data_IF_925477489899
#
_entry.id   IF_925477489899
#
_cell.length_a   1.000
_cell.length_b   1.000
_cell.length_c   1.000
_cell.angle_alpha   90.00
_cell.angle_beta   90.00
_cell.angle_gamma   90.00
#
_symmetry.space_group_name_H-M   'P 1'
#
loop_
_entity.id
_entity.type
_entity.pdbx_description
1 polymer ?
#
# COMPACT_ATOMS: atom_id res chain seq x y z
N UNK A 1 41.19 10.75 15.28
CA UNK A 1 41.27 11.92 15.73
C UNK A 1 42.88 11.85 15.25
N UNK A 2 42.99 13.22 14.17
CA UNK A 2 44.23 13.55 14.12
C UNK A 2 44.86 14.77 14.83
N UNK A 3 46.32 14.82 15.31
CA UNK A 3 47.10 16.17 15.44
C UNK A 3 47.99 16.75 14.70
N UNK A 4 48.08 17.87 14.50
CA UNK A 4 49.81 18.11 13.91
C UNK A 4 50.15 19.22 14.93
N UNK A 5 51.31 19.11 15.61
CA UNK A 5 52.10 19.99 16.33
C UNK A 5 53.40 20.88 15.88
N UNK A 6 53.02 22.32 15.58
CA UNK A 6 54.38 22.67 14.62
C UNK A 6 54.41 23.91 15.83
N UNK A 7 56.07 24.17 15.81
CA UNK A 7 56.81 25.10 16.53
C UNK A 7 56.94 26.07 15.48
N UNK A 8 57.46 27.74 15.53
CA UNK A 8 58.36 28.59 14.53
C UNK A 8 59.74 28.45 15.22
N UNK A 9 60.66 28.92 14.21
CA UNK A 9 62.03 28.48 14.17
C UNK A 9 62.62 29.67 13.76
N UNK A 10 63.23 30.59 14.25
CA UNK A 10 63.75 32.17 13.77
C UNK A 10 65.46 31.85 13.30
N UNK A 11 65.48 30.94 13.53
CA UNK A 11 67.56 30.80 13.08
C UNK A 11 68.20 30.82 14.67
N UNK A 12 67.33 30.82 15.68
CA UNK A 12 67.92 30.54 16.87
C UNK A 12 67.09 29.83 18.01
N UNK A 13 65.79 30.27 18.15
CA UNK A 13 65.40 29.53 19.29
C UNK A 13 63.71 29.35 18.74
N UNK A 14 63.27 27.82 19.00
CA UNK A 14 61.83 27.31 18.91
C UNK A 14 60.83 28.46 19.42
N UNK A 15 59.67 28.81 18.91
CA UNK A 15 58.47 29.03 19.85
C UNK A 15 57.58 27.51 20.64
N UNK A 16 56.66 28.22 21.61
CA UNK A 16 55.92 27.58 22.03
C UNK A 16 55.36 26.62 21.22
N UNK A 17 55.20 25.24 21.35
CA UNK A 17 54.54 24.02 20.45
C UNK A 17 53.28 25.04 20.36
N UNK A 18 52.17 24.79 18.97
CA UNK A 18 50.95 25.24 18.93
C UNK A 18 50.12 23.85 18.32
N UNK A 19 49.25 23.60 18.46
CA UNK A 19 48.75 22.15 17.96
C UNK A 19 47.58 22.45 17.28
N UNK A 20 47.31 21.80 15.80
CA UNK A 20 46.25 21.75 15.39
C UNK A 20 45.46 20.53 15.59
N UNK A 21 43.97 20.68 15.43
CA UNK A 21 43.13 19.24 15.59
C UNK A 21 42.84 19.20 13.75
N UNK A 22 42.72 18.08 13.88
CA UNK A 22 41.75 17.76 12.41
C UNK A 22 40.61 16.96 12.81
N UNK A 23 39.63 17.28 12.56
CA UNK A 23 37.91 16.99 13.06
C UNK A 23 37.94 16.42 11.28
N UNK A 24 37.82 14.96 10.60
CA UNK A 24 37.00 14.36 9.50
C UNK A 24 35.68 13.38 10.07
N UNK A 25 34.87 14.26 9.88
CA UNK A 25 33.53 13.86 9.89
C UNK A 25 33.55 12.72 8.90
N UNK A 26 32.93 11.71 9.17
CA UNK A 26 31.86 10.58 8.02
C UNK A 26 30.73 11.17 7.60
N UNK A 27 30.35 11.49 6.40
CA UNK A 27 29.07 11.66 6.01
C UNK A 27 28.03 10.94 6.25
N UNK A 28 26.80 11.08 6.71
CA UNK A 28 26.30 9.86 6.66
C UNK A 28 25.88 8.85 5.52
N UNK A 29 25.30 8.08 5.63
CA UNK A 29 25.33 7.29 4.18
C UNK A 29 23.51 7.26 3.86
N UNK A 30 22.40 7.57 2.86
CA UNK A 30 21.46 6.82 2.79
C UNK A 30 20.95 5.73 3.11
N UNK A 31 20.25 5.33 3.73
CA UNK A 31 19.44 3.75 3.61
C UNK A 31 19.24 3.11 2.50
N UNK A 32 19.10 1.73 2.27
CA UNK A 32 19.00 0.93 1.18
C UNK A 32 17.83 -0.18 1.52
N UNK A 33 17.53 -0.70 0.16
CA UNK A 33 16.46 -1.61 0.26
C UNK A 33 17.19 -2.59 -0.10
N UNK A 34 17.15 -4.09 1.32
CA UNK A 34 17.60 -5.16 1.17
C UNK A 34 16.86 -6.26 0.80
N UNK A 35 15.59 -6.33 0.88
CA UNK A 35 14.24 -6.95 0.39
C UNK A 35 13.30 -5.94 -0.14
N UNK A 36 12.84 -6.35 -1.02
CA UNK A 36 12.08 -6.11 -2.12
C UNK A 36 10.40 -6.16 -1.69
N UNK A 37 9.63 -5.19 -1.62
CA UNK A 37 8.20 -5.41 -1.18
C UNK A 37 8.16 -6.10 -2.42
N UNK A 38 7.29 -7.38 -2.12
CA UNK A 38 6.78 -8.48 -3.26
C UNK A 38 5.49 -7.74 -3.47
N UNK A 39 5.15 -8.00 -5.18
CA UNK A 39 3.77 -7.41 -5.61
C UNK A 39 2.47 -8.85 -5.01
N UNK A 40 1.31 -8.02 -4.64
CA UNK A 40 0.89 -8.61 -4.40
C UNK A 40 -0.76 -9.36 -4.81
N UNK A 41 -1.23 -10.37 -4.70
CA UNK A 41 -2.49 -10.60 -5.46
C UNK A 41 -3.22 -10.85 -4.97
N UNK A 42 -4.79 -10.61 -4.59
CA UNK A 42 -5.87 -11.23 -4.11
C UNK A 42 -6.86 -11.35 -4.69
N UNK A 43 -8.33 -12.12 -4.02
CA UNK A 43 -9.42 -11.98 -5.29
C UNK A 43 -9.96 -10.43 -4.02
N UNK A 44 -10.75 -10.22 -4.69
CA UNK A 44 -11.66 -9.29 -4.29
C UNK A 44 -12.47 -9.65 -3.20
N UNK A 45 -13.10 -9.08 -2.08
CA UNK A 45 -13.53 -9.63 -0.67
C UNK A 45 -12.51 -10.42 0.14
N UNK A 46 -11.05 -10.89 -0.18
CA UNK A 46 -10.40 -11.16 0.88
C UNK A 46 -10.31 -10.36 1.97
N UNK A 47 -10.03 -11.33 3.06
CA UNK A 47 -9.46 -10.27 4.16
C UNK A 47 -8.16 -9.35 4.31
N UNK A 48 -8.19 -8.64 5.31
CA UNK A 48 -6.98 -7.47 5.21
C UNK A 48 -5.85 -8.58 4.94
N UNK A 49 -4.70 -7.68 4.41
CA UNK A 49 -3.01 -8.44 4.07
C UNK A 49 -2.25 -7.50 5.29
N UNK A 50 -1.78 -8.29 5.81
CA UNK A 50 -0.74 -7.59 6.36
C UNK A 50 0.77 -7.89 6.22
N UNK A 51 2.00 -6.78 5.91
CA UNK A 51 3.09 -6.93 5.66
C UNK A 51 4.25 -6.87 6.74
N UNK A 52 4.65 -7.22 6.59
CA UNK A 52 6.29 -6.42 7.49
C UNK A 52 7.21 -6.13 6.78
N UNK A 53 7.31 -5.29 7.10
CA UNK A 53 8.92 -4.31 6.57
C UNK A 53 9.87 -4.04 7.29
N UNK A 54 10.17 -4.98 8.34
CA UNK A 54 11.16 -5.20 9.45
C UNK A 54 12.53 -5.38 9.03
N UNK A 55 12.37 -6.38 7.47
CA UNK A 55 13.67 -6.64 6.81
C UNK A 55 13.52 -5.94 5.60
N UNK A 56 13.00 -5.13 4.95
CA UNK A 56 12.95 -4.13 3.74
C UNK A 56 14.38 -3.37 3.81
N UNK A 57 13.92 -2.30 4.89
CA UNK A 57 15.31 -1.15 4.49
C UNK A 57 16.12 -1.48 5.67
N UNK A 58 17.51 -0.91 5.22
CA UNK A 58 18.88 -0.95 6.43
C UNK A 58 19.76 0.42 6.03
N UNK A 59 19.95 0.97 6.85
CA UNK A 59 20.91 1.89 6.98
C UNK A 59 22.38 1.12 7.76
N UNK A 60 23.71 1.92 7.13
CA UNK A 60 25.00 1.40 7.74
C UNK A 60 25.33 2.14 8.86
N UNK A 61 24.83 3.67 8.98
CA UNK A 61 25.41 4.72 10.11
C UNK A 61 24.13 4.86 11.49
N UNK A 62 22.47 4.11 10.75
CA UNK A 62 21.34 4.24 11.97
C UNK A 62 20.84 2.80 11.59
N UNK A 63 20.85 2.75 12.92
CA UNK A 63 19.59 1.60 13.18
C UNK A 63 18.50 1.75 13.69
N UNK A 64 17.61 3.25 13.73
CA UNK A 64 16.58 3.79 13.37
C UNK A 64 15.85 4.60 12.14
N UNK A 65 15.24 3.20 11.51
CA UNK A 65 14.81 3.94 10.04
C UNK A 65 12.95 3.92 10.43
N UNK A 66 12.32 5.14 10.42
CA UNK A 66 11.25 5.70 9.81
C UNK A 66 10.69 5.02 8.24
N UNK A 67 9.23 4.38 8.47
CA UNK A 67 8.81 4.09 7.31
C UNK A 67 7.50 4.51 6.81
N UNK A 68 7.11 5.42 5.97
CA UNK A 68 5.71 6.13 5.57
C UNK A 68 5.34 5.55 4.48
N UNK A 69 4.12 5.37 4.34
CA UNK A 69 3.32 5.27 3.12
C UNK A 69 2.90 6.59 2.88
N UNK A 70 3.77 7.15 1.57
CA UNK A 70 3.88 8.27 0.97
C UNK A 70 2.94 8.22 -0.47
N UNK A 71 2.50 7.41 -0.72
CA UNK A 71 1.74 7.12 -2.29
C UNK A 71 0.70 5.56 -2.45
N UNK A 72 -0.49 6.23 -3.02
CA UNK A 72 -1.40 5.08 -3.59
C UNK A 72 -2.34 5.83 -4.33
N UNK A 73 -2.16 5.14 -5.73
CA UNK A 73 -2.86 5.61 -7.04
C UNK A 73 -4.35 5.35 -7.20
N UNK A 74 -4.42 4.37 -6.01
CA UNK A 74 -6.36 3.82 -6.31
C UNK A 74 -6.25 3.29 -4.93
N UNK A 75 -6.48 4.54 -4.14
CA UNK A 75 -7.18 4.59 -2.74
C UNK A 75 -8.69 3.80 -2.71
N UNK A 76 -9.19 4.14 -3.92
CA UNK A 76 -10.85 3.74 -3.82
C UNK A 76 -10.77 2.17 -3.65
N UNK A 77 -9.73 1.35 -4.27
CA UNK A 77 -9.51 -0.18 -4.18
C UNK A 77 -9.15 -0.43 -3.32
N UNK A 78 -7.43 -0.21 -2.88
CA UNK A 78 -6.95 -0.47 -1.63
C UNK A 78 -6.34 0.58 -0.78
N UNK A 79 -6.72 0.29 0.86
CA UNK A 79 -6.16 1.50 1.80
C UNK A 79 -5.01 1.06 2.13
N UNK A 80 -4.35 1.68 2.19
CA UNK A 80 -2.48 1.52 3.53
C UNK A 80 -2.66 1.92 4.45
N UNK A 81 -2.77 1.16 5.81
CA UNK A 81 -2.33 1.93 6.70
C UNK A 81 -0.99 1.53 7.51
N UNK A 82 0.12 2.53 8.34
CA UNK A 82 1.53 1.98 8.13
C UNK A 82 1.69 1.96 9.50
N UNK A 83 1.91 1.27 10.52
CA UNK A 83 2.30 1.36 11.73
C UNK A 83 3.31 0.83 12.51
N UNK A 84 4.57 1.25 12.85
CA UNK A 84 6.02 0.80 12.57
C UNK A 84 6.50 0.03 11.56
N UNK A 85 6.90 -1.07 11.69
CA UNK A 85 7.00 -2.06 10.42
C UNK A 85 5.84 -2.68 9.90
N UNK A 86 4.54 -2.48 10.30
CA UNK A 86 3.92 -3.05 9.86
C UNK A 86 2.65 -2.54 9.35
N UNK A 87 2.43 -2.84 7.63
CA UNK A 87 1.89 -2.44 6.55
C UNK A 87 0.37 -3.32 6.40
N UNK A 88 -0.86 -2.57 6.97
CA UNK A 88 -1.89 -3.16 6.36
C UNK A 88 -2.84 -2.89 5.31
N UNK A 89 -3.01 -3.55 4.70
CA UNK A 89 -3.66 -3.42 3.40
C UNK A 89 -5.14 -3.92 3.46
N UNK A 90 -6.20 -2.98 3.31
CA UNK A 90 -7.75 -3.57 3.47
C UNK A 90 -8.18 -3.08 1.94
N UNK A 91 -9.21 -3.88 1.04
CA UNK A 91 -9.48 -3.95 0.31
C UNK A 91 -11.15 -3.56 -0.18
N UNK A 92 -11.26 -2.83 -1.02
CA UNK A 92 -12.74 -2.12 -1.17
C UNK A 92 -13.55 -3.54 -1.74
N UNK A 93 -14.84 -3.57 -0.88
CA UNK A 93 -15.89 -4.30 -0.90
C UNK A 93 -16.68 -4.82 -2.52
N UNK A 94 -16.92 -5.93 -3.67
CA UNK A 94 -17.04 -5.84 -4.94
C UNK A 94 -16.14 -5.20 -5.65
N UNK A 95 -15.02 -5.07 -5.32
CA UNK A 95 -13.76 -3.94 -6.07
C UNK A 95 -12.79 -4.77 -6.77
N UNK A 96 -11.96 -4.72 -7.81
CA UNK A 96 -11.36 -5.20 -8.30
C UNK A 96 -10.32 -4.59 -9.32
N UNK A 97 -9.13 -4.54 -9.68
CA UNK A 97 -8.61 -3.60 -10.28
C UNK A 97 -6.96 -3.90 -9.86
N UNK A 98 -5.90 -2.76 -9.75
CA UNK A 98 -4.73 -2.72 -9.71
C UNK A 98 -4.43 -1.30 -8.96
N UNK A 99 -3.20 -1.18 -8.14
CA UNK A 99 -2.77 -0.31 -7.31
C UNK A 99 -1.24 -0.24 -7.20
N UNK A 100 -0.49 0.75 -7.31
CA UNK A 100 0.61 1.14 -6.38
C UNK A 100 1.00 1.51 -5.64
N UNK A 101 1.82 0.93 -4.65
CA UNK A 101 1.64 1.63 -3.49
C UNK A 101 3.29 2.19 -3.57
N UNK A 102 3.65 3.13 -3.02
CA UNK A 102 5.10 3.50 -2.18
C UNK A 102 5.15 3.56 -0.99
N UNK A 103 6.40 3.26 -0.63
CA UNK A 103 6.27 3.24 0.86
C UNK A 103 7.90 3.65 0.95
N UNK A 104 8.01 4.63 1.71
CA UNK A 104 9.49 5.68 2.22
C UNK A 104 10.26 4.81 3.10
N UNK A 105 11.71 4.95 3.27
CA UNK A 105 12.41 4.91 4.71
C UNK A 105 13.19 6.04 4.20
N UNK A 106 13.42 6.68 5.77
CA UNK A 106 13.59 7.52 6.27
C UNK A 106 14.49 7.25 7.16
N UNK A 107 15.86 7.89 7.23
CA UNK A 107 17.10 7.56 8.21
C UNK A 107 18.16 8.71 8.32
N UNK A 108 18.44 9.04 9.37
CA UNK A 108 19.58 10.53 8.96
C UNK A 108 19.11 11.56 8.47
N UNK A 109 18.05 11.49 8.46
CA UNK A 109 16.89 12.68 7.16
C UNK A 109 17.32 12.36 5.73
N UNK A 110 17.94 11.64 5.18
CA UNK A 110 17.46 10.43 3.83
C UNK A 110 16.62 9.43 3.88
N UNK A 111 16.64 9.40 2.42
CA UNK A 111 15.41 8.77 2.07
C UNK A 111 15.90 7.69 0.91
N UNK A 112 15.09 6.48 1.12
CA UNK A 112 15.13 5.34 -0.11
C UNK A 112 13.24 4.84 -0.16
N UNK A 113 12.81 5.06 -1.02
CA UNK A 113 11.51 4.83 -1.64
C UNK A 113 11.29 3.03 -2.40
N UNK A 114 10.30 2.25 -1.84
CA UNK A 114 9.98 1.03 -2.33
C UNK A 114 8.77 1.19 -3.07
N UNK A 115 8.36 0.69 -4.32
CA UNK A 115 7.17 0.50 -4.99
C UNK A 115 6.68 -1.32 -5.54
N UNK A 116 5.46 -1.45 -4.71
CA UNK A 116 5.19 -3.03 -5.31
C UNK A 116 3.55 -2.64 -5.58
N UNK A 117 3.12 -3.27 -6.66
CA UNK A 117 1.57 -3.67 -7.17
C UNK A 117 0.72 -4.12 -6.57
N UNK A 118 -0.54 -3.93 -6.18
CA UNK A 118 -1.75 -4.78 -5.82
C UNK A 118 -2.60 -5.25 -6.62
N UNK A 119 -2.39 -6.32 -6.97
CA UNK A 119 -3.84 -6.52 -7.79
C UNK A 119 -5.18 -7.43 -7.38
N UNK A 120 -6.18 -7.02 -7.27
CA UNK A 120 -7.54 -7.62 -6.70
C UNK A 120 -7.84 -8.19 -7.78
N UNK A 121 -7.96 -9.50 -7.70
CA UNK A 121 -8.93 -9.82 -9.18
C UNK A 121 -10.71 -10.15 -9.07
N UNK A 122 -11.24 -10.15 -10.09
CA UNK A 122 -12.76 -9.91 -10.00
C UNK A 122 -13.27 -11.31 -9.75
N UNK A 123 -14.60 -11.69 -9.09
CA UNK A 123 -15.10 -13.07 -8.40
C UNK A 123 -16.68 -12.91 -8.96
N UNK A 124 -16.58 -14.40 -9.40
CA UNK A 124 -18.44 -13.85 -10.05
C UNK A 124 -19.28 -14.36 -8.83
N UNK A 125 -20.09 -13.42 -8.51
CA UNK A 125 -20.73 -13.38 -7.68
C UNK A 125 -23.03 -13.96 -8.25
N UNK A 126 -23.58 -14.16 -7.54
CA UNK A 126 -24.55 -14.63 -7.81
C UNK A 126 -26.22 -13.87 -7.96
N UNK A 127 -26.37 -13.67 -9.12
CA UNK A 127 -27.88 -12.97 -8.99
C UNK A 127 -28.58 -13.56 -7.94
N UNK A 128 -28.80 -11.63 -7.39
CA UNK A 128 -29.79 -11.89 -6.12
C UNK A 128 -31.04 -10.78 -6.28
N UNK A 129 -31.75 -11.30 -5.46
CA UNK A 129 -33.44 -10.45 -5.66
C UNK A 129 -33.25 -9.38 -5.21
N UNK A 130 -33.47 -8.13 -6.27
CA UNK A 130 -33.15 -7.21 -5.55
C UNK A 130 -34.94 -6.03 -5.16
N UNK A 131 -36.01 -6.45 -6.38
CA UNK A 131 -36.75 -5.87 -6.27
C UNK A 131 -38.21 -7.48 -6.33
N UNK A 132 -38.58 -7.84 -4.96
CA UNK A 132 -39.81 -8.66 -4.77
C UNK A 132 -40.70 -8.56 -5.33
N UNK A 133 -41.09 -9.60 -6.08
CA UNK A 133 -42.88 -9.69 -6.31
C UNK A 133 -43.78 -9.83 -5.41
N UNK A 134 -44.41 -9.22 -5.31
CA UNK A 134 -45.71 -9.47 -4.25
C UNK A 134 -46.58 -10.41 -4.80
N UNK A 135 -47.32 -11.16 -4.00
CA UNK A 135 -47.97 -12.17 -4.36
C UNK A 135 -49.12 -11.98 -5.03
N UNK A 136 -49.84 -12.30 -6.14
CA UNK A 136 -50.89 -11.71 -7.49
C UNK A 136 -52.62 -12.48 -6.80
N UNK A 137 -53.16 -12.28 -6.30
CA UNK A 137 -54.50 -12.83 -6.23
C UNK A 137 -55.33 -11.88 -7.33
N UNK A 138 -56.25 -13.15 -7.62
CA UNK A 138 -57.21 -12.68 -8.97
C UNK A 138 -58.33 -13.68 -8.83
N UNK A 139 -59.91 -12.68 -9.37
CA UNK A 139 -60.75 -13.89 -9.20
C UNK A 139 -60.92 -14.31 -10.46
N UNK A 140 -61.33 -15.65 -10.18
CA UNK A 140 -62.10 -16.37 -11.96
C UNK A 140 -62.70 -15.33 -12.77
N UNK A 141 -61.78 -15.93 -14.05
CA UNK A 141 -62.62 -15.19 -15.35
C UNK A 141 -62.35 -13.28 -15.31
N UNK A 142 -60.75 -13.83 -14.22
CA UNK A 142 -60.10 -12.22 -14.70
C UNK A 142 -59.01 -12.30 -16.09
N UNK A 143 -59.10 -10.92 -16.64
CA UNK A 143 -58.54 -10.94 -17.55
C UNK A 143 -56.38 -11.44 -16.94
N UNK A 144 -55.67 -11.91 -18.51
CA UNK A 144 -54.46 -11.86 -17.71
C UNK A 144 -53.33 -10.90 -17.05
N UNK A 145 -52.82 -11.15 -16.35
CA UNK A 145 -52.20 -10.47 -16.07
C UNK A 145 -50.49 -10.51 -16.10
N UNK A 146 -50.42 -9.01 -16.40
CA UNK A 146 -49.05 -8.75 -16.97
C UNK A 146 -48.08 -8.68 -15.57
N UNK A 147 -46.57 -9.81 -15.18
CA UNK A 147 -46.01 -9.06 -14.48
C UNK A 147 -44.80 -8.60 -15.07
N UNK A 148 -44.37 -7.43 -14.92
CA UNK A 148 -42.87 -7.27 -14.81
C UNK A 148 -41.73 -7.91 -13.94
N UNK A 149 -40.93 -8.38 -14.78
CA UNK A 149 -39.75 -8.53 -14.40
C UNK A 149 -38.73 -7.86 -14.43
N UNK A 150 -38.98 -6.62 -15.05
CA UNK A 150 -37.97 -5.90 -14.75
C UNK A 150 -36.88 -5.33 -13.75
N UNK A 151 -35.82 -5.22 -13.42
CA UNK A 151 -35.82 -5.50 -12.13
C UNK A 151 -35.51 -6.07 -10.79
N UNK A 152 -36.38 -7.02 -10.84
CA UNK A 152 -36.77 -8.32 -10.07
C UNK A 152 -35.13 -8.53 -9.48
N UNK A 153 -34.26 -9.06 -10.51
CA UNK A 153 -33.16 -9.01 -10.21
C UNK A 153 -31.79 -8.33 -10.37
N UNK A 154 -30.47 -8.55 -9.81
CA UNK A 154 -29.41 -8.15 -9.39
C UNK A 154 -28.55 -8.56 -9.50
N UNK A 155 -27.28 -8.20 -10.51
CA UNK A 155 -25.95 -9.11 -9.93
C UNK A 155 -24.62 -8.03 -10.02
N UNK A 156 -23.49 -8.41 -9.58
CA UNK A 156 -22.73 -7.21 -9.41
C UNK A 156 -21.52 -7.10 -10.42
N UNK A 157 -21.87 -8.40 -10.65
CA UNK A 157 -20.93 -8.57 -12.01
C UNK A 157 -21.21 -8.53 -13.50
N UNK A 158 -22.28 -8.68 -13.27
CA UNK A 158 -23.11 -8.74 -14.96
C UNK A 158 -24.71 -7.77 -14.76
N UNK A 159 -24.62 -7.61 -16.10
CA UNK A 159 -25.21 -6.43 -16.61
C UNK A 159 -26.81 -7.00 -16.37
N UNK A 160 -27.92 -6.29 -16.31
CA UNK A 160 -28.99 -6.83 -16.20
C UNK A 160 -29.69 -7.64 -17.55
N UNK A 161 -29.46 -7.63 -18.57
CA UNK A 161 -29.95 -7.81 -20.03
C UNK A 161 -28.51 -9.58 -19.99
N UNK A 162 -28.09 -10.01 -18.83
CA UNK A 162 -27.34 -11.01 -19.14
C UNK A 162 -28.07 -12.36 -18.30
N UNK A 163 -28.58 -11.42 -17.39
CA UNK A 163 -29.62 -12.84 -16.45
C UNK A 163 -30.54 -13.06 -17.30
N UNK A 164 -30.99 -14.78 -16.81
CA UNK A 164 -31.67 -15.80 -17.61
C UNK A 164 -32.72 -16.00 -16.50
N UNK A 165 -33.94 -15.73 -16.76
CA UNK A 165 -34.87 -16.35 -15.72
C UNK A 165 -35.76 -17.31 -16.12
N UNK A 166 -35.73 -18.60 -15.44
CA UNK A 166 -36.42 -19.89 -16.27
C UNK A 166 -37.59 -20.10 -14.74
N UNK A 167 -38.55 -21.10 -15.30
CA UNK A 167 -39.55 -21.40 -14.67
C UNK A 167 -39.49 -22.62 -14.41
N UNK A 168 -39.47 -23.05 -13.02
CA UNK A 168 -39.24 -24.44 -12.63
C UNK A 168 -40.25 -25.04 -12.38
#
# INVERSE_FOLDING_TARGET
MDSFTFVAYDGSINSKPATIRLNVGVPDDPPIIVNLIDDLTVNEDAPETSIDLSTVFSDIDNDNIFKTLISNDNESLVTGTLSHNQLKLSYAPDASGAATIVIRATSGGKIVDDSFVVTVRPVDDPPVIANAIIDITTDEDSADQIIDMANVFTDKDNDYSDIKINII
#
